data_IF_412997072809
#
_entry.id   IF_412997072809
#
_cell.length_a   1.000
_cell.length_b   1.000
_cell.length_c   1.000
_cell.angle_alpha   90.00
_cell.angle_beta   90.00
_cell.angle_gamma   90.00
#
_symmetry.space_group_name_H-M   'P 1'
#
loop_
_entity.id
_entity.type
_entity.pdbx_description
1 polymer ?
#
# COMPACT_ATOMS: atom_id res chain seq x y z
N UNK A 1 77.93 28.95 0.75
CA UNK A 1 77.26 29.76 1.72
C UNK A 1 76.56 30.47 1.50
N UNK A 2 74.63 29.95 1.56
CA UNK A 2 73.90 30.16 2.64
C UNK A 2 74.09 31.40 3.36
N UNK A 3 72.62 31.66 3.04
CA UNK A 3 71.76 32.20 4.61
C UNK A 3 70.70 32.83 4.02
N UNK A 4 69.23 32.62 3.88
CA UNK A 4 68.11 32.73 4.83
C UNK A 4 67.80 34.10 5.10
N UNK A 5 66.79 34.65 4.64
CA UNK A 5 65.70 34.59 4.66
C UNK A 5 64.93 35.26 5.94
N UNK A 6 64.56 35.93 6.09
CA UNK A 6 63.46 37.33 7.00
C UNK A 6 62.23 37.68 5.87
N UNK A 7 61.48 36.91 5.73
CA UNK A 7 60.06 37.70 4.99
C UNK A 7 59.06 38.09 6.04
N UNK A 8 58.85 39.22 6.88
CA UNK A 8 58.19 39.60 7.98
C UNK A 8 56.78 39.13 7.84
N UNK A 9 56.22 38.45 8.65
CA UNK A 9 54.96 37.94 8.76
C UNK A 9 54.19 39.40 9.63
N UNK A 10 52.81 39.19 8.24
CA UNK A 10 51.51 40.06 8.84
C UNK A 10 50.91 39.28 9.08
N UNK A 11 49.97 39.23 10.52
CA UNK A 11 49.23 38.93 11.44
C UNK A 11 47.71 38.52 10.30
N UNK A 12 47.61 37.27 10.36
CA UNK A 12 46.41 36.71 9.56
C UNK A 12 45.00 37.05 10.33
N UNK A 13 44.59 37.91 10.11
CA UNK A 13 43.04 38.20 10.46
C UNK A 13 42.11 37.06 11.08
N UNK A 14 41.64 36.61 12.11
CA UNK A 14 41.06 35.38 12.44
C UNK A 14 39.61 36.01 12.66
N UNK A 15 39.24 35.57 11.38
CA UNK A 15 37.57 35.73 11.06
C UNK A 15 37.00 34.52 12.00
N UNK A 16 35.96 35.18 13.07
CA UNK A 16 35.22 34.51 13.97
C UNK A 16 34.32 33.30 13.46
N UNK A 17 35.07 31.95 13.63
CA UNK A 17 33.84 31.29 13.44
C UNK A 17 32.37 31.60 14.71
N UNK A 18 31.47 31.66 13.06
CA UNK A 18 29.61 31.78 13.11
C UNK A 18 29.41 31.06 12.22
N UNK A 19 29.83 30.22 11.39
CA UNK A 19 29.05 29.03 10.69
C UNK A 19 28.27 28.16 10.94
N UNK A 20 27.07 28.64 11.59
CA UNK A 20 26.22 27.67 12.31
C UNK A 20 24.89 27.85 11.81
N UNK A 21 24.63 26.99 11.31
CA UNK A 21 22.96 27.17 11.07
C UNK A 21 22.48 28.23 9.88
N UNK A 22 22.68 28.42 8.74
CA UNK A 22 21.76 28.79 7.59
C UNK A 22 21.07 27.48 7.20
N UNK A 23 20.08 26.66 7.64
CA UNK A 23 19.36 25.95 7.04
C UNK A 23 18.50 26.55 5.49
N UNK A 24 18.34 25.94 4.61
CA UNK A 24 18.40 26.59 3.09
C UNK A 24 16.48 27.37 3.53
N UNK A 25 16.26 28.44 3.57
CA UNK A 25 14.85 28.66 3.71
C UNK A 25 14.37 28.18 2.51
N UNK A 26 13.36 27.23 2.25
CA UNK A 26 12.91 27.24 1.57
C UNK A 26 12.02 27.58 0.59
N UNK A 27 11.56 27.77 -0.75
CA UNK A 27 11.31 29.33 -1.35
C UNK A 27 9.59 29.03 -0.85
N UNK A 28 9.69 30.08 -0.27
CA UNK A 28 7.86 30.00 -0.35
C UNK A 28 7.11 30.49 -1.36
N UNK A 29 6.94 29.65 -2.32
CA UNK A 29 6.73 29.96 -3.93
C UNK A 29 4.99 30.72 -3.31
N UNK A 30 4.66 31.59 -3.08
CA UNK A 30 3.55 32.46 -2.91
C UNK A 30 2.45 32.22 -4.38
N UNK A 31 1.74 30.98 -4.55
CA UNK A 31 0.82 30.61 -5.63
C UNK A 31 -0.26 31.53 -5.38
N UNK A 32 -0.04 32.50 -6.51
CA UNK A 32 -1.06 33.60 -7.07
C UNK A 32 -2.25 32.35 -7.32
N UNK A 33 -3.01 33.05 -6.57
CA UNK A 33 -4.49 32.16 -6.62
C UNK A 33 -5.11 32.56 -7.87
N UNK A 34 -5.21 31.67 -8.62
CA UNK A 34 -5.94 31.60 -9.99
C UNK A 34 -7.44 31.50 -9.30
N UNK A 35 -8.40 31.90 -10.10
CA UNK A 35 -9.82 32.10 -9.84
C UNK A 35 -10.58 30.63 -9.76
N UNK A 36 -10.08 29.76 -10.39
CA UNK A 36 -10.42 28.12 -10.83
C UNK A 36 -9.86 26.93 -10.01
N UNK A 37 -8.94 27.34 -8.92
CA UNK A 37 -7.70 26.95 -8.08
C UNK A 37 -8.93 25.75 -7.16
N UNK A 38 -8.72 24.36 -7.45
CA UNK A 38 -9.48 23.44 -6.83
C UNK A 38 -9.20 23.48 -5.26
N UNK A 39 -10.00 23.23 -4.18
CA UNK A 39 -9.49 23.42 -2.93
C UNK A 39 -8.29 23.11 -2.43
N UNK A 40 -7.33 23.86 -1.80
CA UNK A 40 -6.26 23.60 -1.53
C UNK A 40 -5.93 22.31 -0.71
N UNK A 41 -6.58 21.77 -0.16
CA UNK A 41 -6.79 20.42 0.59
C UNK A 41 -6.61 19.22 -0.52
N UNK A 42 -7.81 19.32 -1.24
CA UNK A 42 -7.87 18.14 -2.47
C UNK A 42 -6.70 18.09 -3.27
N UNK A 43 -5.65 18.92 -3.35
CA UNK A 43 -4.59 19.25 -4.23
C UNK A 43 -3.31 18.84 -3.25
N UNK A 44 -3.45 18.82 -2.20
CA UNK A 44 -2.51 18.58 -1.39
C UNK A 44 -2.87 17.26 -1.30
N UNK A 45 -3.64 16.92 -0.78
CA UNK A 45 -4.19 14.74 -1.14
C UNK A 45 -3.86 14.34 -1.89
N UNK A 46 -4.58 14.77 -3.29
CA UNK A 46 -3.94 14.30 -4.43
C UNK A 46 -2.28 13.79 -4.90
N UNK A 47 -1.81 15.14 -4.32
CA UNK A 47 -0.23 15.02 -4.53
C UNK A 47 0.84 14.10 -3.58
N UNK A 48 -0.35 13.92 -1.92
CA UNK A 48 0.19 13.04 -1.17
C UNK A 48 0.00 11.38 -1.57
N UNK A 49 -1.21 11.01 -2.28
CA UNK A 49 -2.05 9.96 -2.75
C UNK A 49 -1.04 9.28 -4.07
N UNK A 50 -0.89 10.30 -4.85
CA UNK A 50 -0.06 10.13 -6.00
C UNK A 50 1.42 9.58 -5.74
N UNK A 51 2.43 10.64 -4.53
CA UNK A 51 3.61 10.25 -4.62
C UNK A 51 4.18 9.16 -3.64
N UNK A 52 2.84 8.66 -3.33
CA UNK A 52 3.07 7.63 -2.31
C UNK A 52 3.34 5.28 -2.66
N UNK A 53 4.32 5.10 -2.58
CA UNK A 53 4.35 3.70 -3.62
C UNK A 53 3.33 2.81 -2.65
N UNK A 54 2.57 3.27 -1.84
CA UNK A 54 2.26 2.32 -0.85
C UNK A 54 0.75 2.93 -0.46
N UNK A 55 -0.34 2.00 -0.45
CA UNK A 55 -1.41 2.82 0.07
C UNK A 55 -1.39 3.24 1.51
N UNK A 56 -2.39 4.54 1.75
CA UNK A 56 -2.27 5.61 3.31
C UNK A 56 -3.61 5.31 3.87
N UNK A 57 -2.78 5.07 5.11
CA UNK A 57 -4.26 5.37 5.96
C UNK A 57 -4.83 6.90 5.97
N UNK A 58 -5.72 7.12 6.87
CA UNK A 58 -6.47 8.45 7.14
C UNK A 58 -5.88 8.93 7.89
N UNK A 59 -4.78 8.12 9.07
CA UNK A 59 -4.47 9.20 10.16
C UNK A 59 -2.86 9.52 9.79
N UNK A 60 -2.05 8.78 9.09
CA UNK A 60 -1.42 9.13 8.07
C UNK A 60 -1.52 10.22 7.20
N UNK A 61 -2.58 10.69 6.57
CA UNK A 61 -2.97 11.62 5.86
C UNK A 61 -3.19 12.74 6.44
N UNK A 62 -4.18 12.25 7.62
CA UNK A 62 -4.38 13.85 8.52
C UNK A 62 -2.85 14.00 9.02
N UNK A 63 -1.77 13.64 9.62
CA UNK A 63 -1.09 13.68 10.09
C UNK A 63 -0.32 14.88 9.06
N UNK A 64 -0.36 14.85 7.98
CA UNK A 64 0.44 15.72 6.76
C UNK A 64 -0.35 16.99 6.35
N UNK A 65 -1.55 16.79 6.87
CA UNK A 65 -2.64 18.11 6.03
C UNK A 65 -2.71 18.87 6.92
N UNK A 66 -3.03 20.76 6.75
CA UNK A 66 -3.43 21.34 7.65
C UNK A 66 -4.53 21.02 8.57
N UNK A 67 -4.28 21.73 9.82
CA UNK A 67 -5.14 21.03 11.00
C UNK A 67 -6.70 21.75 10.98
N UNK A 68 -7.55 21.06 10.72
CA UNK A 68 -8.93 21.59 10.68
C UNK A 68 -9.58 20.96 9.35
N UNK A 69 -8.76 20.17 8.82
CA UNK A 69 -9.31 19.59 7.42
C UNK A 69 -10.07 18.64 7.56
N UNK A 70 -11.38 17.94 6.85
CA UNK A 70 -12.45 17.05 6.74
C UNK A 70 -11.74 16.03 5.72
N UNK A 71 -11.06 15.31 6.23
CA UNK A 71 -10.10 14.15 5.27
C UNK A 71 -10.99 13.27 4.76
N UNK A 72 -12.46 12.78 5.39
CA UNK A 72 -13.21 12.15 5.13
C UNK A 72 -14.25 12.47 4.15
N UNK A 73 -14.27 14.09 3.84
CA UNK A 73 -15.00 14.86 3.02
C UNK A 73 -14.11 14.80 2.06
N UNK A 74 -13.01 15.16 2.11
CA UNK A 74 -12.15 15.92 0.44
C UNK A 74 -11.76 14.28 0.32
N UNK A 75 -11.32 13.35 0.88
CA UNK A 75 -11.43 11.80 -0.19
C UNK A 75 -12.25 11.25 -0.62
N UNK A 76 -13.67 11.37 -0.44
CA UNK A 76 -14.88 11.31 -0.97
C UNK A 76 -14.87 12.19 -1.87
N UNK A 77 -14.92 13.49 -2.00
CA UNK A 77 -14.78 14.70 -3.25
C UNK A 77 -13.79 14.23 -4.18
N UNK A 78 -12.64 13.70 -3.73
CA UNK A 78 -11.37 13.58 -4.70
C UNK A 78 -11.95 12.14 -5.43
N UNK A 79 -12.43 10.92 -4.48
CA UNK A 79 -12.87 10.03 -5.07
C UNK A 79 -13.53 10.09 -5.80
N UNK A 80 -14.79 11.01 -5.51
CA UNK A 80 -16.12 11.45 -7.10
C UNK A 80 -15.30 12.07 -8.14
N UNK A 81 -14.19 12.86 -7.85
CA UNK A 81 -13.70 13.85 -9.11
C UNK A 81 -12.78 12.78 -10.17
N UNK A 82 -12.23 11.56 -9.50
CA UNK A 82 -11.53 10.44 -10.34
C UNK A 82 -12.56 9.60 -10.55
N UNK A 83 -13.50 9.55 -10.45
CA UNK A 83 -14.37 8.22 -10.89
C UNK A 83 -14.55 7.87 -12.46
N UNK A 84 -14.57 9.03 -12.91
CA UNK A 84 -14.51 8.84 -14.56
C UNK A 84 -13.47 8.99 -15.02
N UNK A 85 -12.62 8.81 -14.57
CA UNK A 85 -10.50 9.52 -15.45
C UNK A 85 -10.40 7.61 -15.36
N UNK A 86 -9.21 8.18 -16.29
CA UNK A 86 -8.42 6.90 -16.36
C UNK A 86 -7.63 6.15 -15.72
N UNK A 87 -7.73 6.99 -13.69
CA UNK A 87 -6.70 6.51 -12.69
C UNK A 87 -8.02 6.69 -11.90
N UNK A 88 -8.59 5.87 -11.10
CA UNK A 88 -9.23 6.07 -9.70
C UNK A 88 -8.57 6.10 -8.30
N UNK A 89 -9.64 7.07 -7.59
CA UNK A 89 -9.20 6.72 -5.87
C UNK A 89 -9.73 5.66 -5.34
N UNK A 90 -8.83 4.45 -4.75
CA UNK A 90 -9.62 3.22 -4.52
C UNK A 90 -9.48 3.29 -3.19
N UNK A 91 -10.33 2.52 -1.89
CA UNK A 91 -9.70 1.92 -0.75
C UNK A 91 -9.49 0.32 -0.74
N UNK A 92 -8.48 0.19 0.10
CA UNK A 92 -8.40 -0.97 0.44
C UNK A 92 -7.17 -1.02 1.59
N UNK A 93 -7.66 -2.49 2.00
CA UNK A 93 -7.36 -2.38 3.29
C UNK A 93 -7.56 -1.32 4.53
N UNK A 94 -8.43 -0.76 4.40
CA UNK A 94 -9.27 0.46 4.53
C UNK A 94 -7.98 1.94 4.45
N UNK A 95 -7.37 1.67 3.45
CA UNK A 95 -5.98 2.68 3.24
C UNK A 95 -6.05 3.05 1.65
N UNK A 96 -5.91 4.26 1.26
CA UNK A 96 -6.52 5.11 0.14
C UNK A 96 -5.17 5.02 -0.88
N UNK A 97 -5.23 4.62 -2.16
CA UNK A 97 -4.03 4.85 -3.11
C UNK A 97 -4.89 4.78 -4.27
N UNK A 98 -4.19 5.55 -5.13
CA UNK A 98 -4.51 5.48 -6.89
C UNK A 98 -3.68 4.56 -7.70
N UNK A 99 -5.19 3.86 -8.40
CA UNK A 99 -5.20 2.70 -9.43
C UNK A 99 -6.09 2.71 -10.91
N UNK A 100 -4.88 2.27 -11.83
CA UNK A 100 -5.41 2.42 -13.34
C UNK A 100 -6.84 2.14 -13.44
N UNK A 101 -8.11 2.95 -14.13
CA UNK A 101 -9.24 2.39 -14.11
C UNK A 101 -9.18 0.81 -14.92
N UNK A 102 -10.92 0.80 -13.99
CA UNK A 102 -10.40 -0.79 -14.60
C UNK A 102 -10.91 -1.31 -15.90
N UNK A 103 -11.53 -0.54 -16.86
CA UNK A 103 -11.69 -0.70 -18.42
C UNK A 103 -10.98 -0.31 -18.71
N UNK A 104 -9.58 -0.08 -18.77
CA UNK A 104 -8.20 0.27 -19.35
C UNK A 104 -7.23 -0.62 -19.10
N UNK A 105 -7.72 -1.56 -18.35
CA UNK A 105 -7.01 -2.71 -18.06
C UNK A 105 -6.22 -3.58 -18.93
N UNK A 106 -7.01 -4.11 -20.21
CA UNK A 106 -6.07 -4.10 -21.52
C UNK A 106 -4.93 -3.72 -21.80
N UNK A 107 -4.92 -2.37 -21.34
CA UNK A 107 -3.23 -1.21 -21.85
C UNK A 107 -1.88 -2.39 -21.14
N UNK A 108 -2.51 -2.64 -20.19
CA UNK A 108 -1.18 -3.13 -19.14
C UNK A 108 -0.91 -4.81 -19.51
N UNK A 109 -1.81 -5.60 -20.45
CA UNK A 109 -1.21 -6.66 -20.82
C UNK A 109 0.37 -6.71 -21.14
N UNK A 110 0.57 -6.18 -22.11
CA UNK A 110 1.61 -6.34 -22.67
C UNK A 110 3.35 -6.37 -22.12
N UNK A 111 3.08 -5.56 -20.73
CA UNK A 111 4.25 -5.29 -19.99
C UNK A 111 4.38 -6.48 -18.58
N UNK A 112 3.33 -7.46 -18.49
CA UNK A 112 3.24 -8.72 -17.40
C UNK A 112 4.41 -9.64 -17.66
N UNK A 113 5.92 -9.15 -16.84
CA UNK A 113 6.61 -10.14 -16.64
C UNK A 113 6.06 -11.27 -15.95
N UNK A 114 5.82 -12.47 -17.07
CA UNK A 114 5.24 -13.91 -16.14
C UNK A 114 5.98 -14.18 -14.80
N UNK A 115 4.99 -13.61 -13.83
CA UNK A 115 5.05 -14.05 -12.41
C UNK A 115 4.98 -15.53 -12.47
N UNK A 116 5.34 -16.50 -11.68
CA UNK A 116 4.83 -18.12 -11.72
C UNK A 116 3.49 -17.53 -11.34
N UNK A 117 2.65 -18.26 -12.06
CA UNK A 117 1.13 -18.14 -11.53
C UNK A 117 1.12 -19.40 -10.65
N UNK A 118 0.39 -19.18 -9.39
CA UNK A 118 -0.18 -20.50 -8.27
C UNK A 118 -1.11 -21.49 -9.27
N UNK A 119 -0.35 -22.58 -8.81
CA UNK A 119 -1.36 -23.74 -9.21
C UNK A 119 -2.71 -23.66 -8.78
N UNK A 120 -4.05 -24.07 -9.59
CA UNK A 120 -5.10 -24.60 -9.79
C UNK A 120 -4.97 -25.02 -8.08
N UNK A 121 -4.44 -25.65 -7.83
CA UNK A 121 -4.81 -26.66 -5.66
C UNK A 121 -4.31 -25.40 -5.06
N UNK A 122 -3.72 -24.31 -5.60
CA UNK A 122 -2.88 -23.72 -4.43
C UNK A 122 -4.15 -22.76 -4.28
N UNK A 123 -4.78 -21.72 -6.14
CA UNK A 123 -6.13 -20.90 -6.04
C UNK A 123 -7.37 -21.69 -4.96
N UNK A 124 -7.40 -22.86 -5.15
CA UNK A 124 -8.42 -23.17 -4.14
C UNK A 124 -8.09 -23.33 -2.68
N UNK A 125 -6.78 -23.56 -2.16
CA UNK A 125 -6.50 -23.77 -0.66
C UNK A 125 -6.72 -22.12 -0.71
N UNK A 126 -6.09 -21.08 -1.39
CA UNK A 126 -6.25 -19.73 -0.36
C UNK A 126 -7.58 -19.50 -0.95
N UNK A 127 -8.74 -20.18 -1.47
CA UNK A 127 -10.08 -19.55 -1.48
C UNK A 127 -10.75 -20.04 -0.27
N UNK A 128 -10.61 -21.01 -0.37
CA UNK A 128 -10.93 -21.48 1.28
C UNK A 128 -10.50 -20.76 2.15
N UNK A 129 -8.97 -20.41 2.47
CA UNK A 129 -8.65 -20.07 3.45
C UNK A 129 -9.69 -18.63 3.73
N UNK A 130 -9.46 -17.98 2.72
CA UNK A 130 -10.07 -16.74 2.23
C UNK A 130 -11.47 -16.86 3.46
N UNK A 131 -12.39 -17.74 2.80
CA UNK A 131 -13.68 -17.75 3.24
C UNK A 131 -14.12 -18.09 4.05
N UNK A 132 -13.00 -19.09 4.78
CA UNK A 132 -13.08 -20.00 6.36
C UNK A 132 -12.50 -19.42 7.23
N UNK A 133 -11.39 -18.74 7.41
CA UNK A 133 -10.40 -18.30 8.07
C UNK A 133 -10.98 -17.68 9.73
N UNK A 134 -10.68 -18.47 10.74
CA UNK A 134 -9.21 -18.95 10.71
C UNK A 134 -9.44 -20.62 10.57
N UNK A 135 -8.55 -21.28 9.85
CA UNK A 135 -9.19 -22.59 9.36
C UNK A 135 -7.73 -23.53 9.72
N UNK A 136 -8.07 -24.29 10.06
CA UNK A 136 -6.74 -25.31 9.70
C UNK A 136 -6.06 -26.08 9.00
N UNK A 137 -5.20 -26.88 8.63
CA UNK A 137 -4.87 -27.83 7.24
C UNK A 137 -5.94 -28.50 7.28
N UNK A 138 -6.22 -29.59 8.64
CA UNK A 138 -7.04 -30.43 8.35
C UNK A 138 -8.96 -30.06 7.75
N UNK A 139 -9.09 -29.02 7.87
CA UNK A 139 -10.57 -28.46 7.98
C UNK A 139 -10.14 -27.87 6.39
N UNK A 140 -9.27 -27.66 5.99
CA UNK A 140 -9.07 -27.26 4.56
C UNK A 140 -8.65 -28.59 3.60
N UNK A 141 -8.41 -29.91 4.11
CA UNK A 141 -8.38 -31.00 3.52
C UNK A 141 -9.84 -31.61 3.43
N UNK A 142 -10.34 -31.84 4.30
CA UNK A 142 -12.22 -31.68 4.85
C UNK A 142 -12.97 -31.06 3.73
N UNK A 143 -13.12 -29.78 3.45
CA UNK A 143 -13.36 -29.10 2.36
C UNK A 143 -13.42 -29.53 0.82
N UNK A 144 -11.91 -29.64 0.89
CA UNK A 144 -11.57 -29.90 -0.97
C UNK A 144 -11.55 -31.46 -0.59
N UNK A 145 -12.34 -32.07 -0.01
CA UNK A 145 -12.05 -33.71 -0.11
C UNK A 145 -11.20 -34.32 -0.13
N UNK A 146 -9.81 -33.75 -1.05
CA UNK A 146 -8.90 -34.28 -0.95
C UNK A 146 -7.25 -33.71 -0.25
N UNK A 147 -6.55 -34.90 0.30
CA UNK A 147 -5.17 -34.31 1.03
C UNK A 147 -4.62 -33.18 -0.13
N UNK A 148 -4.34 -31.92 0.54
CA UNK A 148 -3.38 -30.86 0.54
C UNK A 148 -2.16 -31.28 0.02
N UNK A 149 -1.38 -30.60 -0.74
CA UNK A 149 -0.07 -31.28 -0.73
C UNK A 149 0.94 -30.50 0.16
N UNK A 150 2.02 -31.16 0.96
CA UNK A 150 2.97 -30.45 1.58
C UNK A 150 3.63 -29.20 1.63
N UNK A 151 3.85 -28.77 0.20
CA UNK A 151 4.52 -27.71 0.05
C UNK A 151 3.34 -26.77 -0.92
N UNK A 152 2.10 -26.73 -0.10
CA UNK A 152 0.86 -25.62 -1.17
C UNK A 152 0.83 -25.02 0.22
N UNK A 153 0.30 -24.97 1.35
CA UNK A 153 0.32 -23.85 2.26
C UNK A 153 1.76 -23.53 2.62
N UNK A 154 3.37 -23.79 2.12
CA UNK A 154 4.45 -23.14 2.54
C UNK A 154 4.61 -22.25 0.99
N UNK A 155 3.91 -22.34 -0.31
CA UNK A 155 3.90 -21.75 -1.06
C UNK A 155 3.30 -20.55 -0.96
N UNK A 156 2.05 -20.37 -0.18
CA UNK A 156 1.12 -19.81 -0.13
C UNK A 156 1.87 -18.96 1.25
N UNK A 157 1.71 -19.22 2.35
CA UNK A 157 3.19 -18.24 3.64
C UNK A 157 4.23 -17.82 2.13
N UNK A 158 4.80 -18.08 1.67
CA UNK A 158 6.16 -17.39 0.97
C UNK A 158 5.28 -15.94 -0.02
N UNK A 159 4.16 -16.15 -0.54
CA UNK A 159 3.62 -15.52 -0.69
C UNK A 159 3.11 -14.16 -0.35
N UNK A 160 3.21 -14.00 1.17
CA UNK A 160 2.81 -13.22 1.66
C UNK A 160 1.81 -12.99 1.92
N UNK A 161 0.30 -13.25 1.42
CA UNK A 161 -1.14 -13.05 1.08
C UNK A 161 -1.91 -13.94 2.58
N UNK A 162 -1.48 -14.90 3.33
CA UNK A 162 -1.75 -15.97 4.13
C UNK A 162 -0.98 -15.67 5.02
N UNK A 163 -0.91 -15.93 6.60
CA UNK A 163 -0.03 -16.03 7.79
C UNK A 163 -0.91 -16.95 9.11
N UNK A 164 -0.43 -17.53 9.72
CA UNK A 164 -0.42 -18.14 11.04
C UNK A 164 -1.59 -17.16 11.59
N UNK A 165 -2.40 -17.72 12.10
CA UNK A 165 -3.86 -16.80 13.05
C UNK A 165 -4.32 -17.45 14.15
N UNK A 166 -2.78 -18.18 15.03
CA UNK A 166 -3.00 -18.86 16.09
C UNK A 166 -3.28 -20.00 16.03
N UNK A 167 -3.74 -21.07 17.34
CA UNK A 167 -4.05 -22.65 17.29
C UNK A 167 -5.41 -22.92 17.84
N UNK A 168 -5.89 -23.60 17.48
CA UNK A 168 -7.30 -24.38 17.54
C UNK A 168 -7.48 -24.80 18.80
N UNK A 169 -8.29 -24.72 19.64
CA UNK A 169 -8.30 -24.60 21.29
C UNK A 169 -9.07 -26.92 21.33
N UNK A 170 -8.73 -27.29 20.46
CA UNK A 170 -8.80 -28.97 20.01
C UNK A 170 -7.64 -29.57 20.33
N UNK A 171 -7.79 -31.10 20.45
CA UNK A 171 -6.71 -31.71 20.23
C UNK A 171 -5.71 -31.82 19.22
N UNK A 172 -4.33 -31.74 19.95
CA UNK A 172 -3.38 -31.69 19.23
C UNK A 172 -3.26 -30.05 19.05
N UNK A 173 -4.25 -29.07 19.17
CA UNK A 173 -4.19 -27.60 18.65
C UNK A 173 -3.04 -27.48 17.62
N UNK A 174 -3.79 -27.69 16.38
CA UNK A 174 -2.95 -27.48 15.39
C UNK A 174 -2.94 -25.96 15.09
N UNK A 175 -2.50 -25.55 14.39
CA UNK A 175 -2.24 -24.29 13.51
C UNK A 175 -3.52 -24.21 12.57
N UNK A 176 -3.88 -22.72 13.06
CA UNK A 176 -4.90 -21.82 11.47
C UNK A 176 -4.29 -21.18 10.97
N UNK A 177 -4.43 -20.39 10.18
CA UNK A 177 -4.37 -19.52 9.21
C UNK A 177 -5.49 -18.72 8.61
N UNK A 178 -4.89 -17.42 8.39
CA UNK A 178 -6.29 -16.49 7.37
C UNK A 178 -5.17 -15.37 6.91
N UNK A 179 -5.88 -14.35 5.91
CA UNK A 179 -5.57 -14.02 5.15
C UNK A 179 -4.62 -12.46 6.09
N UNK A 180 -3.98 -12.03 5.05
CA UNK A 180 -3.28 -10.52 5.29
C UNK A 180 -3.82 -9.32 4.44
N UNK A 181 -3.27 -8.01 5.01
CA UNK A 181 -3.39 -7.27 4.01
C UNK A 181 -3.06 -6.92 2.84
N UNK A 182 -1.99 -7.99 2.45
CA UNK A 182 -1.25 -8.24 1.08
C UNK A 182 -2.43 -8.72 0.56
N UNK A 183 -3.11 -9.40 0.85
CA UNK A 183 -4.02 -10.35 0.02
C UNK A 183 -5.73 -9.44 -0.22
N UNK A 184 -5.88 -8.64 1.00
CA UNK A 184 -6.83 -7.56 -0.11
C UNK A 184 -5.80 -6.64 -0.94
N UNK A 185 -4.81 -6.23 -0.76
CA UNK A 185 -3.98 -6.05 -2.01
C UNK A 185 -4.05 -6.22 -3.54
N UNK A 186 -3.78 -7.07 -3.16
CA UNK A 186 -3.42 -8.03 -4.50
C UNK A 186 -4.90 -8.04 -4.81
N UNK A 187 -6.08 -8.51 -4.13
CA UNK A 187 -7.18 -8.46 -4.70
C UNK A 187 -8.07 -7.25 -4.88
N UNK A 188 -7.57 -6.33 -4.67
CA UNK A 188 -8.29 -4.82 -4.50
C UNK A 188 -9.15 -4.83 -3.74
N UNK A 189 -9.17 -5.34 -2.41
CA UNK A 189 -10.57 -5.52 -1.78
C UNK A 189 -10.54 -4.82 -0.22
N UNK A 190 -11.52 -4.00 0.11
CA UNK A 190 -11.41 -3.14 1.70
C UNK A 190 -11.35 -4.12 2.59
N UNK A 191 -12.27 -4.84 2.48
CA UNK A 191 -12.56 -6.13 3.72
C UNK A 191 -12.31 -7.56 3.10
N UNK A 192 -12.35 -8.42 4.07
CA UNK A 192 -12.88 -9.83 3.40
C UNK A 192 -13.95 -9.51 3.16
N UNK A 193 -15.21 -8.97 3.78
CA UNK A 193 -16.80 -8.49 3.19
C UNK A 193 -17.06 -8.55 2.13
N UNK A 194 -15.99 -7.46 1.32
CA UNK A 194 -16.06 -7.40 -0.42
C UNK A 194 -15.76 -8.89 -0.87
N UNK A 195 -15.48 -9.81 -0.76
CA UNK A 195 -15.57 -11.19 -1.22
C UNK A 195 -16.92 -11.64 -1.43
N UNK A 196 -17.22 -11.84 -3.16
CA UNK A 196 -18.11 -12.40 -3.44
C UNK A 196 -19.09 -13.43 -2.55
N UNK A 197 -20.56 -13.24 -2.55
CA UNK A 197 -21.54 -14.25 -1.73
C UNK A 197 -20.89 -15.91 -2.55
N UNK A 198 -20.69 -16.97 -1.57
CA UNK A 198 -20.93 -18.40 -2.16
C UNK A 198 -21.78 -18.99 -3.27
N UNK A 199 -23.27 -17.81 -2.90
CA UNK A 199 -23.99 -17.97 -3.65
C UNK A 199 -24.37 -17.86 -5.22
N UNK A 200 -23.34 -16.24 -5.06
CA UNK A 200 -23.35 -15.36 -6.95
C UNK A 200 -22.00 -16.03 -7.30
N UNK A 201 -21.45 -17.19 -6.70
CA UNK A 201 -20.07 -18.03 -7.40
C UNK A 201 -20.66 -19.05 -8.00
N UNK A 202 -21.95 -19.03 -7.49
CA UNK A 202 -22.71 -20.51 -8.28
C UNK A 202 -23.77 -19.94 -9.87
N UNK A 203 -24.09 -18.88 -9.63
CA UNK A 203 -24.36 -17.98 -10.93
C UNK A 203 -23.82 -17.69 -11.33
N UNK A 204 -22.64 -17.43 -12.01
CA UNK A 204 -20.94 -17.08 -12.41
C UNK A 204 -20.66 -17.98 -13.54
N UNK A 205 -20.78 -19.54 -12.63
CA UNK A 205 -20.12 -20.55 -13.74
C UNK A 205 -19.15 -21.05 -13.71
N UNK A 206 -18.72 -20.87 -12.56
CA UNK A 206 -17.51 -21.30 -12.06
C UNK A 206 -17.54 -23.02 -11.50
#
# INVERSE_FOLDING_TARGET
>A
MVSLAEKRIEPIEVASIDEAERRPEQPKVRLEAHPETRPEELRLLEALLFASTEPLDQATLAKRMPDGVDIKAALAQLQADYAMRGVNLVRIANKWTFRTAGDLAWLMTRESTETRKLSRAAIEVLAIIAYHQPVTRAEIEEIRGVVTSKGTLDVLLETGWIKPRGRRKTPGRPLTFGTTESFLSQFTLESLGDLPGLEELKGTGL
#
